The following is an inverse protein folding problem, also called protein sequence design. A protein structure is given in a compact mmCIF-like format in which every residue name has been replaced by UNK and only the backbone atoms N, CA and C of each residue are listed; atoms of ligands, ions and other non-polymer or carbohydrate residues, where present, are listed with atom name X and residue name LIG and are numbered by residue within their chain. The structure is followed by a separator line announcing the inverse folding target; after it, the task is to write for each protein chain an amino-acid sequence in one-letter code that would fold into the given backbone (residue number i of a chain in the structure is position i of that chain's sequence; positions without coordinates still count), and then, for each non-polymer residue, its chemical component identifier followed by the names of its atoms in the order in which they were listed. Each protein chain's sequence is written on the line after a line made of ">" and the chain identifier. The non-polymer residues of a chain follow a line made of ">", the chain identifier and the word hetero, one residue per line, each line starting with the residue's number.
data_IF_678080601044
#
_entry.id   IF_678080601044
#
_cell.length_a   1.000
_cell.length_b   1.000
_cell.length_c   1.000
_cell.angle_alpha   90.00
_cell.angle_beta   90.00
_cell.angle_gamma   90.00
#
_symmetry.space_group_name_H-M   'P 1'
#
loop_
_entity.id
_entity.type
_entity.pdbx_description
1 polymer ?
#
# COMPACT_ATOMS: atom_id res chain seq x y z
N UNK A 1 -31.44 -50.75 -3.06
CA UNK A 1 -30.85 -49.15 -3.38
C UNK A 1 -31.18 -48.10 -2.61
N UNK A 2 -30.43 -47.22 -1.49
CA UNK A 2 -31.25 -45.79 -1.73
C UNK A 2 -30.23 -45.19 -2.06
N UNK A 3 -31.17 -43.89 -3.38
CA UNK A 3 -29.96 -43.10 -4.12
C UNK A 3 -29.74 -41.96 -2.63
N UNK A 4 -28.66 -41.42 -2.76
CA UNK A 4 -28.36 -40.30 -1.24
C UNK A 4 -28.96 -39.07 -2.62
N UNK A 5 -29.51 -38.27 -2.08
CA UNK A 5 -30.10 -37.22 -2.44
C UNK A 5 -28.63 -35.93 -1.95
N UNK A 6 -28.64 -35.26 -3.53
CA UNK A 6 -27.08 -34.30 -3.58
C UNK A 6 -28.13 -33.02 -3.23
N UNK A 7 -28.05 -32.16 -2.45
CA UNK A 7 -28.55 -31.20 -1.53
C UNK A 7 -28.20 -30.43 -2.69
N UNK A 8 -29.26 -29.35 -2.71
CA UNK A 8 -29.48 -28.32 -3.69
C UNK A 8 -27.89 -27.12 -3.49
N UNK A 9 -27.52 -26.93 -4.70
CA UNK A 9 -26.05 -26.40 -4.61
C UNK A 9 -26.46 -24.31 -4.98
N UNK A 10 -27.56 -24.36 -5.36
CA UNK A 10 -27.80 -22.65 -4.96
C UNK A 10 -27.26 -21.87 -4.17
N UNK A 11 -26.61 -21.26 -4.22
CA UNK A 11 -26.07 -20.28 -3.44
C UNK A 11 -27.44 -19.42 -2.44
N UNK A 12 -27.33 -19.43 -1.37
CA UNK A 12 -28.41 -18.45 -0.61
C UNK A 12 -28.27 -17.45 -0.46
N UNK A 13 -29.19 -16.55 -0.65
CA UNK A 13 -29.12 -14.64 -0.52
C UNK A 13 -28.81 -14.38 1.20
N UNK A 14 -27.74 -14.36 1.37
CA UNK A 14 -27.73 -13.11 2.29
C UNK A 14 -28.71 -12.34 2.66
N UNK A 15 -29.35 -12.90 4.00
CA UNK A 15 -30.03 -12.33 4.67
C UNK A 15 -29.36 -11.85 5.79
N UNK A 16 -28.51 -10.75 5.44
CA UNK A 16 -28.58 -9.70 7.14
C UNK A 16 -29.02 -8.29 7.47
N UNK A 17 -29.22 -8.43 8.65
CA UNK A 17 -30.57 -7.43 9.04
C UNK A 17 -30.16 -6.10 9.05
N UNK A 18 -29.49 -5.99 7.89
CA UNK A 18 -28.65 -4.62 8.08
C UNK A 18 -29.10 -3.94 6.68
N UNK A 19 -30.15 -3.13 6.47
CA UNK A 19 -30.82 -2.91 5.05
C UNK A 19 -29.54 -1.93 4.09
N UNK A 20 -29.28 -2.68 3.68
CA UNK A 20 -28.45 -1.86 2.37
C UNK A 20 -27.15 -1.02 3.02
N UNK A 21 -26.63 -0.91 3.88
CA UNK A 21 -25.68 0.34 4.62
C UNK A 21 -24.23 -0.72 4.52
N UNK A 22 -23.51 -0.55 4.12
CA UNK A 22 -21.69 -0.93 3.83
C UNK A 22 -21.55 0.07 5.04
N UNK A 23 -20.90 -1.18 6.23
CA UNK A 23 -20.09 -0.22 7.57
C UNK A 23 -18.85 0.54 6.69
N UNK A 24 -18.93 2.03 7.17
CA UNK A 24 -17.39 2.86 6.63
C UNK A 24 -16.17 1.76 6.45
N UNK A 25 -16.06 1.13 7.34
CA UNK A 25 -14.81 0.15 7.69
C UNK A 25 -14.68 -1.31 6.99
N UNK A 26 -15.79 -1.60 6.26
CA UNK A 26 -15.60 -2.64 5.79
C UNK A 26 -14.98 -2.44 4.24
N UNK A 27 -13.48 -3.02 4.18
CA UNK A 27 -13.11 -3.47 3.04
C UNK A 27 -13.01 -4.71 2.43
N UNK A 28 -14.92 -4.98 1.86
CA UNK A 28 -14.94 -5.84 1.29
C UNK A 28 -14.68 -5.81 -0.16
N UNK A 29 -13.51 -5.81 -0.93
CA UNK A 29 -13.86 -5.84 -2.20
C UNK A 29 -14.70 -6.54 -3.09
N UNK A 30 -15.62 -5.71 -3.50
CA UNK A 30 -16.40 -7.01 -3.98
C UNK A 30 -15.63 -6.62 -5.82
N UNK A 31 -15.62 -8.53 -5.79
CA UNK A 31 -15.24 -8.51 -7.01
C UNK A 31 -16.07 -8.20 -7.83
N UNK A 32 -15.31 -7.17 -8.79
CA UNK A 32 -16.32 -6.77 -10.26
C UNK A 32 -16.79 -7.17 -11.22
N UNK A 33 -17.63 -8.21 -11.28
CA UNK A 33 -18.03 -9.35 -12.04
C UNK A 33 -18.72 -8.33 -13.42
N UNK A 34 -17.35 -8.22 -14.28
CA UNK A 34 -17.06 -7.57 -15.40
C UNK A 34 -18.83 -8.58 -16.28
N UNK A 35 -19.82 -7.26 -15.71
CA UNK A 35 -20.76 -7.34 -16.97
C UNK A 35 -20.16 -7.62 -18.48
N UNK A 36 -20.39 -8.65 -19.34
CA UNK A 36 -20.08 -8.36 -20.59
C UNK A 36 -19.00 -7.88 -21.39
N UNK A 37 -17.93 -8.42 -21.42
CA UNK A 37 -16.37 -8.14 -21.96
C UNK A 37 -16.62 -7.54 -22.92
N UNK A 38 -16.44 -5.93 -23.42
CA UNK A 38 -15.72 -5.42 -24.61
C UNK A 38 -14.75 -4.46 -24.08
N UNK A 39 -13.59 -4.97 -23.64
CA UNK A 39 -12.36 -4.26 -23.21
C UNK A 39 -12.45 -3.51 -24.57
N UNK A 40 -12.30 -2.12 -24.06
CA UNK A 40 -12.07 -1.18 -25.19
C UNK A 40 -11.03 -1.27 -26.15
N UNK A 41 -10.99 -1.29 -27.24
CA UNK A 41 -9.89 -1.84 -28.39
C UNK A 41 -9.06 -0.57 -28.07
N UNK A 42 -8.10 -0.92 -27.48
CA UNK A 42 -7.03 0.77 -27.17
C UNK A 42 -6.29 0.40 -28.34
N UNK A 43 -6.17 2.11 -28.85
CA UNK A 43 -5.44 1.60 -30.33
C UNK A 43 -4.01 1.44 -30.25
N UNK A 44 -3.49 0.14 -31.00
CA UNK A 44 -1.90 -0.21 -31.19
C UNK A 44 -0.74 1.29 -31.01
N UNK A 45 -0.97 1.58 -29.98
CA UNK A 45 0.49 2.49 -29.96
C UNK A 45 2.13 1.87 -30.03
N UNK A 46 2.47 1.54 -31.17
CA UNK A 46 3.95 1.51 -31.41
C UNK A 46 4.96 1.68 -30.46
N UNK A 47 4.73 3.17 -30.30
CA UNK A 47 5.44 3.57 -28.89
C UNK A 47 6.11 3.16 -27.52
N UNK A 48 4.74 2.74 -27.14
CA UNK A 48 4.90 2.04 -26.04
C UNK A 48 4.84 0.69 -25.80
N UNK A 49 6.18 0.08 -24.94
CA UNK A 49 6.33 -1.41 -24.74
C UNK A 49 5.15 -1.73 -24.54
N UNK A 50 5.58 -3.19 -25.02
CA UNK A 50 3.96 -4.13 -25.20
C UNK A 50 4.40 -4.85 -23.56
N UNK A 51 5.35 -4.65 -23.17
CA UNK A 51 5.66 -5.51 -21.60
C UNK A 51 4.64 -4.83 -20.50
N UNK A 52 3.83 -5.33 -19.66
CA UNK A 52 3.24 -4.71 -18.45
C UNK A 52 4.28 -4.69 -17.15
N UNK A 53 3.83 -3.77 -16.78
CA UNK A 53 4.89 -2.99 -15.38
C UNK A 53 5.10 -3.56 -14.61
N UNK A 54 4.48 -5.23 -13.79
CA UNK A 54 4.86 -6.55 -13.61
C UNK A 54 6.44 -7.34 -13.82
N UNK A 55 6.18 -7.07 -14.88
CA UNK A 55 7.75 -7.67 -15.82
C UNK A 55 8.62 -6.63 -16.61
N UNK A 56 8.17 -5.35 -17.02
CA UNK A 56 9.35 -4.72 -16.56
C UNK A 56 10.06 -3.98 -15.73
N UNK A 57 9.22 -4.17 -14.35
CA UNK A 57 9.48 -3.50 -13.37
C UNK A 57 9.95 -4.37 -12.25
N UNK A 58 9.77 -5.75 -12.62
CA UNK A 58 10.23 -6.87 -11.50
C UNK A 58 10.97 -6.54 -11.36
N UNK A 59 11.31 -6.89 -9.56
CA UNK A 59 12.82 -6.95 -8.64
C UNK A 59 12.98 -4.81 -8.20
N UNK A 60 12.40 -3.81 -9.27
CA UNK A 60 12.84 -2.61 -9.15
C UNK A 60 12.11 -1.59 -8.00
N UNK A 61 12.77 -1.66 -6.98
CA UNK A 61 12.30 -1.14 -5.32
C UNK A 61 12.73 0.45 -5.60
N UNK A 62 12.11 1.44 -5.39
CA UNK A 62 12.67 2.61 -4.67
C UNK A 62 12.93 2.61 -3.09
N UNK A 63 13.90 3.02 -2.53
CA UNK A 63 14.33 2.97 -1.24
C UNK A 63 14.36 4.74 -0.47
N UNK A 64 13.85 4.48 -0.29
CA UNK A 64 13.71 5.68 1.00
C UNK A 64 14.18 5.97 2.33
N UNK A 65 15.07 6.46 2.96
CA UNK A 65 15.54 6.26 4.45
C UNK A 65 14.80 7.61 5.28
N UNK A 66 14.47 7.45 5.86
CA UNK A 66 13.66 8.75 6.94
C UNK A 66 13.37 8.32 8.37
N UNK A 67 12.46 9.00 8.56
CA UNK A 67 12.20 9.01 10.58
C UNK A 67 10.84 9.13 10.66
N UNK A 68 10.18 9.02 11.81
CA UNK A 68 9.11 9.53 12.46
C UNK A 68 9.51 9.85 14.23
N UNK A 69 8.45 11.04 14.28
CA UNK A 69 8.33 11.36 15.85
C UNK A 69 7.72 10.84 16.59
N UNK A 70 7.87 9.81 17.77
CA UNK A 70 7.24 9.48 18.87
C UNK A 70 6.65 10.20 19.55
N UNK A 71 5.60 10.59 20.59
CA UNK A 71 5.69 11.14 21.39
C UNK A 71 5.64 10.32 22.77
N UNK A 72 6.48 10.83 23.85
CA UNK A 72 6.69 9.84 24.74
C UNK A 72 6.49 10.73 26.07
N UNK A 73 5.43 10.43 26.59
CA UNK A 73 3.63 10.73 27.91
C UNK A 73 4.90 10.56 29.42
N UNK A 74 5.61 9.43 29.38
CA UNK A 74 6.11 8.53 30.79
C UNK A 74 7.67 8.69 31.07
N UNK A 75 7.93 9.46 30.38
CA UNK A 75 9.11 9.84 30.16
C UNK A 75 9.84 11.25 30.76
N UNK A 76 9.90 11.61 32.45
CA UNK A 76 10.54 13.13 32.54
C UNK A 76 11.99 13.35 31.66
N UNK A 77 12.77 12.80 30.74
CA UNK A 77 13.80 13.17 30.06
C UNK A 77 13.71 13.57 28.09
N UNK A 78 12.11 12.52 27.95
CA UNK A 78 12.09 13.23 26.52
C UNK A 78 10.48 13.02 26.17
N UNK A 79 10.40 14.23 25.30
CA UNK A 79 8.72 14.29 24.79
C UNK A 79 9.09 13.57 23.61
N UNK A 80 10.19 13.69 23.05
CA UNK A 80 9.78 12.86 21.33
C UNK A 80 10.94 11.89 21.71
N UNK A 81 10.59 10.87 20.70
CA UNK A 81 11.52 9.83 20.37
C UNK A 81 11.60 10.13 18.95
N UNK A 82 12.95 10.03 18.54
CA UNK A 82 13.15 10.01 16.40
C UNK A 82 13.23 8.50 16.50
N UNK A 83 12.28 7.79 15.90
CA UNK A 83 12.48 6.25 14.81
C UNK A 83 12.73 6.43 13.52
N UNK A 84 14.04 5.99 13.11
CA UNK A 84 14.30 5.62 11.60
C UNK A 84 14.10 4.96 11.01
N UNK A 85 13.44 4.85 9.79
CA UNK A 85 12.69 4.28 9.15
C UNK A 85 13.18 3.94 7.90
N UNK A 86 12.80 3.10 6.71
CA UNK A 86 13.26 2.80 5.37
C UNK A 86 12.08 2.65 4.67
N UNK A 87 11.45 2.95 3.30
CA UNK A 87 10.29 2.86 3.18
C UNK A 87 10.77 2.57 2.02
N UNK A 88 10.02 1.53 1.48
CA UNK A 88 10.55 0.31 0.49
C UNK A 88 9.11 0.68 -0.68
N UNK A 89 9.50 1.62 -1.86
CA UNK A 89 7.61 1.14 -2.95
C UNK A 89 8.57 0.56 -4.05
N UNK A 90 7.29 -0.45 -4.27
CA UNK A 90 7.69 -1.62 -5.40
C UNK A 90 7.45 -1.11 -6.30
N UNK A 91 7.60 -1.01 -7.57
CA UNK A 91 7.19 -0.32 -9.38
C UNK A 91 6.09 -1.40 -9.81
N UNK A 92 6.80 -2.92 -9.25
CA UNK A 92 5.64 -3.78 -10.53
C UNK A 92 4.44 -3.60 -9.84
N UNK A 93 4.05 -3.35 -8.89
CA UNK A 93 2.84 -3.63 -8.66
C UNK A 93 2.17 -2.05 -7.54
N UNK A 94 2.98 -1.50 -7.36
CA UNK A 94 2.51 0.34 -6.64
C UNK A 94 2.37 0.00 -5.00
N UNK A 95 3.30 -1.05 -4.32
CA UNK A 95 3.18 -1.27 -3.36
C UNK A 95 4.16 -0.92 -2.12
N UNK A 96 3.86 -0.16 -1.05
CA UNK A 96 4.99 0.39 0.07
C UNK A 96 4.67 -0.66 1.03
N UNK A 97 6.12 -0.92 2.06
CA UNK A 97 6.70 -1.27 3.04
C UNK A 97 7.51 -0.71 3.63
N UNK A 98 7.30 -0.31 4.75
CA UNK A 98 8.32 0.91 5.85
C UNK A 98 9.07 -0.48 6.90
N UNK A 99 10.07 -0.33 7.14
CA UNK A 99 10.63 -1.12 7.94
C UNK A 99 11.68 -0.46 8.61
N UNK A 100 11.39 -0.32 10.11
CA UNK A 100 12.57 0.17 10.81
C UNK A 100 13.97 -0.95 11.08
N UNK A 101 14.94 -0.58 11.05
CA UNK A 101 16.40 -0.80 10.96
C UNK A 101 16.08 -1.60 12.79
N UNK A 102 16.31 -2.82 12.82
CA UNK A 102 16.72 -3.13 14.17
C UNK A 102 18.07 -2.29 14.81
N UNK A 103 18.36 -2.19 15.82
CA UNK A 103 19.03 -1.65 16.88
C UNK A 103 19.20 -1.83 18.16
N UNK A 104 20.94 -2.41 18.13
CA UNK A 104 20.90 -3.03 19.61
C UNK A 104 20.63 -2.25 20.88
N UNK A 105 20.06 -2.93 21.79
CA UNK A 105 20.35 -1.94 22.83
C UNK A 105 18.98 -1.50 23.35
N UNK A 106 17.98 -1.44 21.70
CA UNK A 106 16.95 -0.13 21.48
C UNK A 106 16.23 0.03 22.81
N UNK A 107 15.57 -1.53 23.42
CA UNK A 107 14.57 -2.00 24.28
C UNK A 107 13.03 -1.83 23.67
N UNK A 108 13.19 -1.34 22.55
CA UNK A 108 11.87 -1.07 21.88
C UNK A 108 11.32 -2.47 20.19
N UNK A 109 10.31 -2.40 20.15
CA UNK A 109 10.41 -3.73 19.38
C UNK A 109 10.36 -2.93 17.70
N UNK A 110 11.28 -3.36 16.82
CA UNK A 110 11.66 -3.33 15.77
C UNK A 110 11.77 -3.94 14.59
N UNK A 111 11.56 -3.69 12.90
CA UNK A 111 11.73 -4.60 12.09
C UNK A 111 10.46 -3.95 11.32
N UNK A 112 9.49 -4.54 10.90
CA UNK A 112 8.47 -4.50 9.80
C UNK A 112 7.15 -3.39 9.73
N UNK A 113 7.42 -2.54 10.05
CA UNK A 113 6.43 -1.43 10.64
C UNK A 113 4.92 -1.38 9.94
N UNK A 114 4.99 -1.87 8.90
CA UNK A 114 3.98 -1.79 7.59
C UNK A 114 4.04 -2.78 6.72
N UNK A 115 3.49 -3.26 6.73
CA UNK A 115 3.56 -5.03 5.80
C UNK A 115 3.50 -4.36 3.97
N UNK A 116 3.96 -4.55 3.42
CA UNK A 116 3.99 -4.43 1.49
C UNK A 116 2.37 -4.70 1.45
N UNK A 117 1.66 -3.80 1.09
CA UNK A 117 0.61 -3.73 0.50
C UNK A 117 0.24 -2.06 -0.32
N UNK A 118 -0.70 -1.59 -0.78
CA UNK A 118 -0.76 -0.43 -1.26
C UNK A 118 -1.44 -0.07 -0.32
N UNK A 119 -0.62 1.99 -0.10
CA UNK A 119 -1.70 2.34 1.23
C UNK A 119 -2.51 4.04 0.06
N UNK A 120 -3.49 3.51 0.74
CA UNK A 120 -4.78 4.47 0.38
C UNK A 120 -4.29 6.06 0.83
N UNK A 121 -4.97 6.83 -0.21
CA UNK A 121 -4.54 8.32 0.72
C UNK A 121 -5.45 8.41 1.57
N UNK A 122 -5.71 9.71 2.86
CA UNK A 122 -6.80 9.90 3.54
C UNK A 122 -7.58 10.54 2.58
N UNK A 123 -7.28 11.54 1.63
CA UNK A 123 -7.90 12.42 0.99
C UNK A 123 -8.90 12.03 -0.01
N UNK A 124 -8.75 10.57 -0.32
CA UNK A 124 -9.52 10.20 -1.14
C UNK A 124 -11.03 9.61 -0.33
N UNK A 125 -12.12 10.37 -1.05
CA UNK A 125 -13.31 10.21 -0.82
C UNK A 125 -13.74 8.59 -0.97
N UNK A 126 -14.94 8.50 -1.80
CA UNK A 126 -15.37 7.75 -2.93
C UNK A 126 -14.29 7.14 -3.73
N UNK A 127 -13.31 7.99 -4.05
CA UNK A 127 -12.71 7.01 -5.11
C UNK A 127 -11.30 7.04 -4.37
N UNK A 128 -11.13 5.03 -3.90
CA UNK A 128 -10.07 4.90 -3.75
C UNK A 128 -8.34 5.57 -4.19
N UNK A 129 -7.76 6.59 -3.89
CA UNK A 129 -6.62 6.78 -4.45
C UNK A 129 -5.66 5.93 -3.32
N UNK A 130 -4.10 5.84 -3.79
CA UNK A 130 -3.57 5.13 -3.62
C UNK A 130 -2.12 6.22 -3.47
N UNK A 131 -1.60 5.89 -2.62
CA UNK A 131 0.13 6.46 -2.65
C UNK A 131 0.69 5.87 -4.32
N UNK A 132 1.94 7.04 -4.52
CA UNK A 132 2.85 6.54 -5.64
C UNK A 132 3.93 7.26 -5.40
N UNK A 133 4.98 6.80 -6.11
CA UNK A 133 6.43 7.40 -6.07
C UNK A 133 6.60 8.60 -5.99
N UNK A 134 5.53 9.35 -6.96
CA UNK A 134 5.39 10.56 -7.11
C UNK A 134 5.37 11.51 -5.84
N UNK A 135 4.73 10.60 -4.59
CA UNK A 135 4.15 11.74 -3.13
C UNK A 135 5.61 11.79 -2.23
N UNK A 136 6.12 10.82 -2.65
CA UNK A 136 7.46 10.16 -1.70
C UNK A 136 8.76 10.88 -2.06
N UNK A 137 8.92 12.75 -2.19
CA UNK A 137 10.02 13.12 -2.43
C UNK A 137 10.76 13.88 -1.01
N UNK A 138 12.03 13.32 -1.52
CA UNK A 138 13.27 13.86 -0.64
C UNK A 138 12.80 15.29 0.33
N UNK A 139 12.80 15.46 1.68
CA UNK A 139 12.38 16.21 2.56
C UNK A 139 11.30 16.98 2.58
N UNK A 140 10.48 16.04 1.82
CA UNK A 140 8.76 16.34 2.43
C UNK A 140 8.27 15.48 3.40
N UNK A 141 7.30 15.54 4.01
CA UNK A 141 6.44 14.66 4.95
C UNK A 141 5.35 14.19 4.13
N UNK A 142 4.95 12.62 5.08
CA UNK A 142 4.71 11.72 4.02
C UNK A 142 3.81 11.04 5.39
N UNK A 143 2.30 11.30 5.20
CA UNK A 143 1.40 10.77 6.40
C UNK A 143 0.73 9.22 6.36
N UNK A 144 1.39 7.76 6.68
CA UNK A 144 0.58 6.64 6.34
C UNK A 144 0.22 6.02 7.59
N UNK A 145 -0.99 5.98 7.48
CA UNK A 145 -1.79 5.32 8.55
C UNK A 145 -1.89 6.28 9.92
N UNK A 146 -1.76 7.38 9.55
CA UNK A 146 -1.95 8.50 11.10
C UNK A 146 -0.28 9.26 11.35
N UNK A 147 0.63 8.25 10.88
CA UNK A 147 1.57 8.77 11.24
C UNK A 147 2.11 9.41 10.38
N UNK A 148 3.18 10.53 10.70
CA UNK A 148 4.24 11.15 9.72
C UNK A 148 5.54 10.97 9.62
N UNK A 149 5.98 10.29 8.38
CA UNK A 149 7.39 10.02 7.91
C UNK A 149 8.32 11.59 7.27
N UNK A 150 9.25 11.53 7.92
CA UNK A 150 10.11 12.48 7.32
C UNK A 150 10.99 11.73 6.32
N UNK A 151 11.00 12.39 5.08
CA UNK A 151 12.06 11.38 4.18
C UNK A 151 13.33 12.23 4.10
N UNK A 152 14.32 11.35 4.25
CA UNK A 152 15.49 12.20 4.36
C UNK A 152 16.67 12.02 3.80
N UNK A 153 16.71 11.11 2.93
CA UNK A 153 17.42 10.24 1.41
C UNK A 153 16.97 9.67 1.01
N UNK A 154 17.42 8.94 -0.34
CA UNK A 154 17.39 8.22 -1.28
C UNK A 154 18.13 7.40 -1.80
N UNK A 155 18.06 5.98 -2.19
CA UNK A 155 19.43 5.63 -2.50
C UNK A 155 19.50 5.76 -3.65
N UNK A 156 21.03 5.40 -4.30
CA UNK A 156 21.93 5.91 -5.73
C UNK A 156 20.66 5.70 -6.99
N UNK A 157 20.27 4.42 -6.92
CA UNK A 157 19.33 3.62 -7.81
C UNK A 157 17.72 4.74 -7.98
N UNK A 158 16.94 4.72 -6.83
CA UNK A 158 16.03 6.02 -6.36
C UNK A 158 16.17 7.24 -6.94
N UNK A 159 17.32 7.73 -6.66
CA UNK A 159 17.63 9.31 -7.23
C UNK A 159 17.70 9.21 -8.62
N UNK A 160 18.85 8.03 -9.24
CA UNK A 160 18.78 8.41 -11.20
C UNK A 160 17.45 7.60 -11.25
N UNK A 161 16.85 6.95 -11.27
CA UNK A 161 15.01 6.85 -11.50
C UNK A 161 14.16 7.92 -11.41
N UNK A 162 14.20 8.49 -10.66
CA UNK A 162 13.48 9.96 -10.48
C UNK A 162 14.38 10.96 -11.30
N UNK A 163 15.47 10.72 -11.51
CA UNK A 163 15.78 12.09 -12.27
C UNK A 163 16.17 11.47 -13.53
N UNK A 164 15.97 10.26 -14.23
CA UNK A 164 15.34 9.74 -15.02
C UNK A 164 14.44 9.71 -16.14
N UNK A 165 13.04 10.45 -15.43
CA UNK A 165 11.90 10.49 -16.25
C UNK A 165 11.92 11.89 -16.74
#
# INVERSE_FOLDING_TARGET
>A
MMFRRHGDVTPKPRGHVLGGHLPAHVYTRQLDVATADTAPLVPFDPTKSKVPNFISMDKKVLRFDGYFLEAVHESNVENFRVRKCVVLYYLEDSTIQIIEPKVENSGILQGNFVKRHRIPKPESGDDMAYYTYADINIGNQVTFYGRTFHIQSADSFTRKFLHGQ
#
